data_IF_042956752148
#
_entry.id   IF_042956752148
#
_cell.length_a   1.000
_cell.length_b   1.000
_cell.length_c   1.000
_cell.angle_alpha   90.00
_cell.angle_beta   90.00
_cell.angle_gamma   90.00
#
_symmetry.space_group_name_H-M   'P 1'
#
loop_
_entity.id
_entity.type
_entity.pdbx_description
1 polymer ?
#
# COMPACT_ATOMS: atom_id res chain seq x y z
N UNK A 1 -0.71 -16.33 26.21
CA UNK A 1 -1.20 -15.15 25.20
C UNK A 1 -0.46 -15.25 24.20
N UNK A 2 -0.63 -15.87 22.86
CA UNK A 2 0.05 -16.33 21.76
C UNK A 2 0.18 -15.23 20.80
N UNK A 3 1.26 -14.07 20.95
CA UNK A 3 1.28 -13.25 19.80
C UNK A 3 1.96 -13.89 19.10
N UNK A 4 0.72 -14.22 18.07
CA UNK A 4 1.02 -15.01 16.73
C UNK A 4 1.15 -13.05 16.00
N UNK A 5 2.46 -12.74 15.62
CA UNK A 5 2.73 -11.67 14.52
C UNK A 5 2.40 -12.92 13.27
N UNK A 6 0.94 -12.53 12.93
CA UNK A 6 -0.23 -12.60 12.16
C UNK A 6 0.68 -11.63 10.57
N UNK A 7 1.54 -12.26 9.53
CA UNK A 7 2.00 -11.22 8.50
C UNK A 7 1.16 -12.40 7.36
N UNK A 8 0.71 -11.44 6.95
CA UNK A 8 -0.37 -11.72 6.10
C UNK A 8 0.37 -11.47 4.22
N UNK A 9 0.42 -12.31 3.51
CA UNK A 9 1.22 -11.96 2.12
C UNK A 9 -0.29 -12.42 0.78
N UNK A 10 0.21 -11.02 -0.11
CA UNK A 10 -0.84 -11.30 -1.17
C UNK A 10 -0.05 -11.36 -2.65
N UNK A 11 -0.15 -12.30 -3.32
CA UNK A 11 0.63 -11.96 -4.66
C UNK A 11 -0.15 -11.89 -5.53
N UNK A 12 -0.60 -11.05 -6.33
CA UNK A 12 -1.33 -10.06 -7.55
C UNK A 12 -0.94 -11.40 -8.78
N UNK A 13 -0.16 -12.09 -8.82
CA UNK A 13 0.29 -13.12 -10.05
C UNK A 13 1.17 -11.84 -11.36
N UNK A 14 0.89 -10.85 -11.30
CA UNK A 14 1.68 -10.05 -11.94
C UNK A 14 3.26 -9.94 -12.34
N UNK A 15 3.44 -10.31 -13.38
CA UNK A 15 5.37 -11.01 -13.83
C UNK A 15 5.09 -9.41 -14.48
N UNK A 16 6.66 -8.65 -13.91
CA UNK A 16 6.89 -7.26 -14.54
C UNK A 16 7.85 -8.21 -16.05
N UNK A 17 7.57 -7.20 -17.07
CA UNK A 17 8.34 -7.08 -18.18
C UNK A 17 9.96 -6.65 -18.08
N UNK A 18 11.18 -7.57 -18.49
CA UNK A 18 12.27 -6.93 -17.94
C UNK A 18 12.40 -5.82 -18.44
N UNK A 19 11.94 -5.03 -18.95
CA UNK A 19 12.34 -3.74 -19.06
C UNK A 19 11.93 -3.00 -17.81
N UNK A 20 10.85 -3.19 -17.27
CA UNK A 20 9.81 -2.82 -16.78
C UNK A 20 10.43 -2.85 -15.07
N UNK A 21 11.79 -3.44 -14.95
CA UNK A 21 12.40 -3.55 -13.81
C UNK A 21 12.67 -2.48 -13.34
N UNK A 22 13.22 -1.18 -13.95
CA UNK A 22 13.74 0.13 -13.45
C UNK A 22 12.60 0.66 -12.64
N UNK A 23 11.45 0.20 -13.00
CA UNK A 23 10.23 0.84 -12.54
C UNK A 23 9.67 0.45 -11.27
N UNK A 24 9.81 -1.03 -10.96
CA UNK A 24 9.70 -1.46 -9.56
C UNK A 24 10.08 -1.04 -8.29
N UNK A 25 9.40 -0.73 -7.18
CA UNK A 25 9.94 -0.18 -6.34
C UNK A 25 9.28 -0.96 -4.73
N UNK A 26 10.19 -1.05 -4.02
CA UNK A 26 9.81 -1.73 -2.89
C UNK A 26 9.80 -0.46 -1.84
N UNK A 27 8.34 -0.35 -0.98
CA UNK A 27 7.40 0.92 -0.61
C UNK A 27 7.59 -0.07 0.89
N UNK A 28 7.66 0.76 2.11
CA UNK A 28 7.39 0.02 3.11
C UNK A 28 6.47 1.34 3.62
N UNK A 29 5.58 1.00 4.37
CA UNK A 29 4.58 2.21 5.04
C UNK A 29 4.31 1.88 6.46
N UNK A 30 4.23 2.67 7.24
CA UNK A 30 4.00 2.56 8.77
C UNK A 30 2.76 2.96 9.12
N UNK A 31 2.72 2.96 10.27
CA UNK A 31 1.35 3.72 10.71
C UNK A 31 -0.21 3.59 10.32
N UNK A 32 -0.64 2.50 9.57
CA UNK A 32 -1.51 2.12 9.08
C UNK A 32 -2.11 1.47 10.21
N UNK A 33 -3.59 1.74 10.69
CA UNK A 33 -4.49 1.35 11.40
C UNK A 33 -4.84 -0.36 11.18
N UNK A 34 -4.66 -0.95 11.73
CA UNK A 34 -4.99 -2.59 11.92
C UNK A 34 -6.61 -2.55 11.38
N UNK A 35 -7.54 -1.72 11.50
CA UNK A 35 -9.13 -1.66 10.98
C UNK A 35 -9.09 -1.53 9.40
N UNK A 36 -8.11 -1.74 8.43
CA UNK A 36 -7.93 -1.32 7.40
C UNK A 36 -7.44 -2.45 6.80
N UNK A 37 -8.21 -3.19 5.89
CA UNK A 37 -8.20 -4.37 5.15
C UNK A 37 -7.30 -4.86 4.15
N UNK A 38 -6.63 -6.16 3.58
CA UNK A 38 -6.24 -6.04 2.54
C UNK A 38 -6.58 -5.74 1.30
N UNK A 39 -7.67 -5.07 1.25
CA UNK A 39 -8.44 -4.95 -0.36
C UNK A 39 -8.54 -3.47 -0.03
N UNK A 40 -9.43 -3.00 1.30
CA UNK A 40 -9.15 -1.44 1.00
C UNK A 40 -7.65 -0.99 0.75
N UNK A 41 -6.51 -1.30 1.21
CA UNK A 41 -5.17 -0.93 0.95
C UNK A 41 -5.35 -1.48 -0.37
N UNK A 42 -5.20 -2.71 -1.02
CA UNK A 42 -5.05 -3.11 -2.32
C UNK A 42 -5.47 -2.16 -3.43
N UNK A 43 -6.68 -1.32 -3.24
CA UNK A 43 -7.46 -0.53 -3.93
C UNK A 43 -6.96 0.95 -4.13
N UNK A 44 -6.33 1.36 -2.71
CA UNK A 44 -5.34 2.26 -2.67
C UNK A 44 -3.61 2.21 -3.43
N UNK A 45 -3.16 1.63 -3.54
CA UNK A 45 -2.33 1.47 -4.04
C UNK A 45 -2.15 0.90 -5.45
N UNK A 46 -3.16 0.70 -6.12
CA UNK A 46 -3.57 -0.18 -7.73
C UNK A 46 -3.66 1.24 -8.46
N UNK A 47 -3.96 2.66 -7.53
CA UNK A 47 -4.00 3.80 -8.05
C UNK A 47 -2.59 4.44 -8.34
N UNK A 48 -1.67 4.17 -7.37
CA UNK A 48 -0.12 4.71 -7.47
C UNK A 48 0.77 3.53 -9.15
N UNK A 49 0.24 1.94 -9.60
CA UNK A 49 0.69 1.31 -10.26
C UNK A 49 0.41 0.25 -10.31
N UNK A 50 1.15 -0.67 -10.81
CA UNK A 50 0.69 -2.68 -10.63
C UNK A 50 1.15 -3.17 -9.60
N UNK A 51 0.52 -3.70 -8.42
CA UNK A 51 1.30 -4.30 -7.39
C UNK A 51 1.29 -5.73 -7.53
N UNK A 52 2.94 -6.04 -7.28
CA UNK A 52 3.50 -7.10 -7.81
C UNK A 52 3.08 -8.43 -6.63
N UNK A 53 3.40 -7.47 -5.52
CA UNK A 53 3.28 -8.53 -4.05
C UNK A 53 2.58 -7.07 -2.79
N UNK A 54 1.90 -7.29 -1.62
CA UNK A 54 1.67 -6.72 -0.19
C UNK A 54 2.01 -7.80 0.64
N UNK A 55 2.71 -7.50 1.52
CA UNK A 55 2.82 -8.12 2.73
C UNK A 55 2.40 -7.34 3.84
N UNK A 56 1.45 -7.19 4.86
CA UNK A 56 0.94 -6.66 5.85
C UNK A 56 1.58 -7.61 7.37
N UNK A 57 2.17 -6.73 8.02
CA UNK A 57 2.42 -7.47 9.51
C UNK A 57 1.89 -6.67 10.40
N UNK A 58 1.13 -6.99 10.86
CA UNK A 58 0.28 -6.27 12.12
C UNK A 58 1.16 -6.20 13.91
N UNK A 59 1.03 -4.62 14.01
CA UNK A 59 2.40 -4.15 15.26
C UNK A 59 0.81 -3.92 16.19
N UNK A 60 0.31 -4.68 17.53
CA UNK A 60 -0.94 -4.08 18.25
C UNK A 60 -2.00 -3.00 17.59
N UNK A 61 -1.52 -2.06 17.72
CA UNK A 61 -2.98 -1.13 17.03
C UNK A 61 -3.03 -0.88 15.76
N UNK A 62 -0.97 -0.58 15.50
CA UNK A 62 -0.94 -0.74 13.70
C UNK A 62 -0.55 -1.63 13.15
N UNK A 63 -0.10 -1.35 11.76
CA UNK A 63 -0.01 -2.54 11.23
C UNK A 63 1.68 -2.03 9.79
N UNK A 64 2.49 -2.48 9.44
CA UNK A 64 3.31 -2.37 8.16
C UNK A 64 2.91 -3.04 7.18
N UNK A 65 3.18 -2.28 6.35
CA UNK A 65 2.95 -2.75 4.98
C UNK A 65 4.34 -2.88 4.40
N UNK A 66 4.67 -3.67 3.70
CA UNK A 66 5.62 -3.56 2.84
C UNK A 66 4.92 -4.10 1.04
N UNK A 67 5.16 -3.64 0.39
CA UNK A 67 4.47 -3.31 -0.79
C UNK A 67 5.71 -3.28 -1.85
N UNK A 68 5.70 -4.22 -3.07
CA UNK A 68 6.19 -4.37 -4.48
C UNK A 68 5.34 -3.93 -5.08
N UNK A 69 5.82 -2.51 -6.14
CA UNK A 69 4.87 -2.02 -7.54
C UNK A 69 5.73 -1.72 -8.31
N UNK A 70 4.78 -2.18 -9.39
CA UNK A 70 5.74 -1.12 -10.77
C UNK A 70 4.95 -0.10 -10.47
N UNK A 71 5.84 0.92 -10.42
CA UNK A 71 5.10 2.82 -10.73
C UNK A 71 4.64 2.55 -12.30
N UNK A 72 3.57 3.44 -12.43
CA UNK A 72 2.68 3.81 -13.36
C UNK A 72 3.53 5.63 -13.59
N UNK A 73 4.18 5.36 -14.97
CA UNK A 73 4.69 6.82 -15.40
C UNK A 73 4.18 7.92 -15.02
N UNK A 74 2.27 7.94 -14.72
CA UNK A 74 1.56 8.99 -14.22
C UNK A 74 2.33 9.35 -12.68
N UNK A 75 3.27 8.66 -11.81
CA UNK A 75 3.23 8.75 -10.20
C UNK A 75 4.75 9.24 -10.11
N UNK A 76 5.17 8.32 -11.35
CA UNK A 76 7.03 8.92 -11.58
C UNK A 76 6.92 10.38 -11.71
N UNK A 77 6.19 10.95 -12.35
CA UNK A 77 6.18 12.29 -12.81
C UNK A 77 5.89 13.11 -11.24
N UNK A 78 4.67 12.64 -10.53
CA UNK A 78 4.36 13.37 -9.10
C UNK A 78 5.79 13.56 -8.31
N UNK A 79 6.66 12.17 -8.11
CA UNK A 79 8.07 12.31 -7.54
C UNK A 79 8.63 13.43 -7.24
N UNK A 80 8.70 13.88 -9.12
CA UNK A 80 9.74 14.12 -9.62
C UNK A 80 9.75 15.97 -9.23
N UNK A 81 8.40 16.19 -9.64
CA UNK A 81 7.70 17.66 -9.39
C UNK A 81 7.36 17.27 -7.95
N UNK A 82 7.55 18.54 -7.06
CA UNK A 82 7.25 18.64 -5.83
C UNK A 82 5.68 19.09 -5.25
N UNK A 83 4.99 18.32 -6.03
CA UNK A 83 3.29 18.52 -6.33
C UNK A 83 3.12 17.79 -4.76
N UNK A 84 2.99 18.38 -3.79
CA UNK A 84 2.26 17.86 -2.63
C UNK A 84 0.71 17.45 -2.87
N UNK A 85 0.54 16.42 -3.02
CA UNK A 85 -0.98 16.21 -2.59
C UNK A 85 -2.00 15.45 -1.77
N UNK A 86 -2.14 16.86 -0.93
CA UNK A 86 -2.87 16.57 0.29
C UNK A 86 -4.49 16.14 -0.36
N UNK A 87 -4.05 14.34 -0.25
CA UNK A 87 -5.12 13.27 -0.37
C UNK A 87 -6.03 13.74 1.05
N UNK A 88 -6.70 14.78 1.29
CA UNK A 88 -8.01 14.71 2.17
C UNK A 88 -9.06 14.02 2.31
N UNK A 89 -7.98 12.77 3.19
CA UNK A 89 -9.30 11.52 3.70
C UNK A 89 -10.24 12.04 4.43
N UNK A 90 -11.11 11.69 3.36
CA UNK A 90 -13.06 12.21 4.09
C UNK A 90 -13.29 11.26 4.76
N UNK A 91 -13.16 11.42 6.42
CA UNK A 91 -13.52 10.63 7.74
C UNK A 91 -14.65 11.29 7.40
N UNK A 92 -16.04 10.03 7.23
CA UNK A 92 -17.10 10.39 7.74
C UNK A 92 -17.34 9.61 8.60
N UNK A 93 -17.22 10.23 10.19
CA UNK A 93 -17.54 9.81 11.34
C UNK A 93 -18.83 9.38 11.45
N UNK A 94 -19.87 8.83 11.49
CA UNK A 94 -20.84 8.14 11.29
C UNK A 94 -20.86 7.84 12.77
N UNK A 95 -21.79 9.11 13.89
CA UNK A 95 -22.15 9.41 15.43
C UNK A 95 -23.26 8.15 15.34
N UNK A 96 -23.28 6.58 16.18
CA UNK A 96 -24.85 6.36 16.30
C UNK A 96 -24.67 7.09 17.94
N UNK A 97 -26.09 7.32 18.24
CA UNK A 97 -26.28 8.12 19.32
C UNK A 97 -27.18 6.69 19.56
#
# INVERSE_FOLDING_TARGET
KSNKNIIKQIITGHKPNDDDTSRIRDILVYDIPVSLTSEEILQQLTLWGKTISLQMKQQKKYQTVRLKIELTSFCLIQGNTGSVVSSKVNTQRKKIT
#
